data_IF_713892245783
#
_entry.id   IF_713892245783
#
_cell.length_a   1.000
_cell.length_b   1.000
_cell.length_c   1.000
_cell.angle_alpha   90.00
_cell.angle_beta   90.00
_cell.angle_gamma   90.00
#
_symmetry.space_group_name_H-M   'P 1'
#
loop_
_entity.id
_entity.type
_entity.pdbx_description
1 polymer ?
#
# COMPACT_ATOMS: atom_id res chain seq x y z
N UNK A 1 19.93 21.44 13.72
CA UNK A 1 19.39 20.26 14.04
C UNK A 1 19.98 18.98 15.46
N UNK A 2 19.47 18.81 16.09
CA UNK A 2 19.99 17.89 17.30
C UNK A 2 20.29 16.77 16.36
N UNK A 3 21.73 16.45 16.59
CA UNK A 3 22.25 15.08 16.57
C UNK A 3 21.47 13.94 16.94
N UNK A 4 20.87 13.19 15.77
CA UNK A 4 20.29 11.68 16.61
C UNK A 4 21.22 10.45 16.48
N UNK A 5 21.21 10.13 18.08
CA UNK A 5 21.90 9.06 18.50
C UNK A 5 20.82 7.57 17.74
N UNK A 6 21.92 7.03 16.62
CA UNK A 6 22.00 5.82 16.57
C UNK A 6 22.56 4.26 16.88
N UNK A 7 21.19 3.64 17.18
CA UNK A 7 21.93 2.03 17.64
C UNK A 7 21.12 0.88 16.65
N UNK A 8 21.96 -0.06 16.92
CA UNK A 8 21.62 -1.27 16.24
C UNK A 8 21.89 -2.29 16.83
N UNK A 9 20.73 -3.39 17.05
CA UNK A 9 20.76 -5.11 17.05
C UNK A 9 21.86 -5.79 16.92
N UNK A 10 22.42 -6.66 17.51
CA UNK A 10 23.51 -7.07 17.36
C UNK A 10 23.38 -8.15 15.97
N UNK A 11 22.15 -8.48 15.51
CA UNK A 11 21.86 -8.98 14.54
C UNK A 11 21.74 -8.55 12.94
N UNK A 12 22.06 -7.20 13.36
CA UNK A 12 22.35 -6.39 11.77
C UNK A 12 23.59 -6.19 12.01
N UNK A 13 24.02 -6.32 10.85
CA UNK A 13 25.65 -6.61 10.18
C UNK A 13 26.15 -5.04 10.13
N UNK A 14 27.34 -5.03 9.83
CA UNK A 14 27.97 -3.88 10.53
C UNK A 14 27.80 -3.24 8.58
N UNK A 15 27.95 -3.95 7.86
CA UNK A 15 28.29 -3.46 6.27
C UNK A 15 26.46 -3.28 6.30
N UNK A 16 25.39 -4.10 6.71
CA UNK A 16 24.15 -3.08 6.54
C UNK A 16 23.57 -2.06 7.35
N UNK A 17 24.40 -1.32 8.10
CA UNK A 17 24.07 -0.20 8.79
C UNK A 17 23.76 1.05 7.75
N UNK A 18 25.43 1.38 7.07
CA UNK A 18 24.79 2.29 6.01
C UNK A 18 23.63 2.29 4.86
N UNK A 19 23.30 0.84 4.66
CA UNK A 19 22.49 0.63 3.67
C UNK A 19 20.74 0.78 4.24
N UNK A 20 20.80 0.55 5.32
CA UNK A 20 19.44 0.97 6.00
C UNK A 20 19.33 2.59 5.96
N UNK A 21 20.29 3.49 6.78
CA UNK A 21 20.23 4.32 6.97
C UNK A 21 20.05 5.49 5.77
N UNK A 22 20.45 5.15 4.22
CA UNK A 22 20.18 5.45 3.08
C UNK A 22 19.40 5.08 2.42
N UNK A 23 18.36 3.76 3.30
CA UNK A 23 17.45 3.44 2.18
C UNK A 23 16.28 4.94 2.08
N UNK A 24 15.03 4.33 1.25
CA UNK A 24 14.29 5.62 0.90
C UNK A 24 13.55 5.18 2.05
N UNK A 25 12.97 4.15 2.26
CA UNK A 25 11.88 3.81 3.52
C UNK A 25 12.05 4.56 4.81
N UNK A 26 13.57 4.59 4.98
CA UNK A 26 13.54 4.83 6.47
C UNK A 26 14.00 6.64 6.15
N UNK A 27 14.54 7.19 5.00
CA UNK A 27 15.08 8.87 5.02
C UNK A 27 13.26 9.41 5.00
N UNK A 28 12.35 8.68 4.33
CA UNK A 28 10.70 9.24 4.29
C UNK A 28 9.92 9.65 5.45
N UNK A 29 10.63 8.16 6.43
CA UNK A 29 9.62 8.41 7.36
C UNK A 29 10.55 9.18 8.61
N UNK A 30 12.12 9.37 8.55
CA UNK A 30 12.36 10.09 9.31
C UNK A 30 11.98 11.76 9.35
N UNK A 31 12.39 11.90 7.64
CA UNK A 31 11.84 13.37 7.24
C UNK A 31 10.52 13.49 7.62
N UNK A 32 9.30 12.89 7.64
CA UNK A 32 7.92 13.12 8.16
C UNK A 32 7.80 12.97 9.36
N UNK A 33 8.86 12.66 10.14
CA UNK A 33 8.35 12.73 11.89
C UNK A 33 8.99 13.82 11.98
N UNK A 34 10.34 14.00 11.66
CA UNK A 34 11.05 15.58 11.86
C UNK A 34 10.15 16.71 11.66
N UNK A 35 9.56 16.59 10.73
CA UNK A 35 8.39 17.73 10.56
C UNK A 35 7.79 18.06 11.71
N UNK A 36 7.52 17.06 12.65
CA UNK A 36 6.65 17.03 13.96
C UNK A 36 6.91 16.56 14.90
N UNK A 37 8.32 16.11 15.33
CA UNK A 37 8.82 15.77 16.31
C UNK A 37 10.02 16.25 15.90
N UNK A 38 10.69 16.22 17.58
CA UNK A 38 12.60 16.34 17.91
C UNK A 38 12.59 14.94 17.50
N UNK A 39 13.12 14.28 16.73
CA UNK A 39 13.84 13.04 17.34
C UNK A 39 15.25 12.70 17.56
N UNK A 40 15.77 12.04 18.72
CA UNK A 40 16.75 12.34 19.40
C UNK A 40 17.22 11.05 19.42
N UNK A 41 16.63 9.79 19.29
CA UNK A 41 17.24 8.23 19.27
C UNK A 41 16.86 7.46 18.31
N UNK A 42 17.49 6.39 17.44
CA UNK A 42 16.57 5.56 16.92
C UNK A 42 17.53 4.34 17.11
N UNK A 43 16.74 3.17 17.47
CA UNK A 43 17.28 1.98 17.62
C UNK A 43 16.77 1.15 16.91
N UNK A 44 17.39 0.38 15.68
CA UNK A 44 17.13 -0.28 14.93
C UNK A 44 17.32 -2.02 15.25
N UNK A 45 16.21 -2.53 15.56
CA UNK A 45 16.24 -4.05 15.92
C UNK A 45 15.95 -4.76 15.30
N UNK A 46 15.40 -4.89 14.31
CA UNK A 46 16.00 -6.22 12.60
C UNK A 46 15.31 -5.33 11.50
N UNK A 47 16.06 -6.00 10.66
CA UNK A 47 15.82 -5.75 9.00
C UNK A 47 15.54 -6.72 8.14
N UNK A 48 14.22 -6.10 7.53
CA UNK A 48 14.71 -7.57 6.33
C UNK A 48 14.59 -7.19 5.09
N UNK A 49 15.59 -7.64 4.28
CA UNK A 49 15.71 -7.24 2.82
C UNK A 49 15.25 -7.98 2.00
N UNK A 50 14.70 -7.46 0.54
CA UNK A 50 14.56 -8.11 -1.24
C UNK A 50 15.73 -8.90 -1.05
N UNK A 51 15.11 -9.72 -2.07
CA UNK A 51 16.05 -11.03 -2.18
C UNK A 51 17.08 -10.49 -3.36
N UNK A 52 16.30 -9.26 -4.29
CA UNK A 52 17.19 -8.44 -4.93
C UNK A 52 17.90 -7.18 -4.51
N UNK A 53 19.35 -7.45 -5.01
CA UNK A 53 19.42 -5.72 -4.56
C UNK A 53 19.91 -5.30 -3.02
N UNK A 54 19.23 -6.64 -2.31
CA UNK A 54 20.05 -5.97 -0.73
C UNK A 54 19.57 -4.54 -0.49
N UNK A 55 18.22 -4.29 -0.57
CA UNK A 55 17.29 -3.34 -0.41
C UNK A 55 16.28 -3.52 1.33
N UNK A 56 16.47 -2.87 1.88
CA UNK A 56 15.42 -2.79 2.91
C UNK A 56 13.97 -2.71 2.38
N UNK A 57 12.85 -4.31 2.67
CA UNK A 57 11.75 -4.16 2.50
C UNK A 57 11.22 -4.28 4.29
N UNK A 58 11.44 -4.26 5.00
CA UNK A 58 11.13 -4.00 6.30
C UNK A 58 12.07 -3.19 7.14
N UNK A 59 11.79 -2.57 8.28
CA UNK A 59 12.84 -2.24 8.95
C UNK A 59 12.25 -1.93 10.17
N UNK A 60 12.41 -2.38 11.79
CA UNK A 60 11.68 -2.81 12.77
C UNK A 60 12.73 -1.56 13.80
N UNK A 61 11.84 -0.62 13.94
CA UNK A 61 13.15 0.38 15.05
C UNK A 61 11.97 1.02 15.67
N UNK A 62 12.88 1.45 16.91
CA UNK A 62 12.15 1.89 17.89
C UNK A 62 12.23 3.06 18.13
N UNK A 63 11.80 4.66 18.04
CA UNK A 63 12.68 5.87 18.10
C UNK A 63 12.12 6.86 19.49
N UNK A 64 12.86 7.28 20.20
CA UNK A 64 12.46 8.65 21.29
C UNK A 64 12.67 10.01 20.34
N UNK A 65 11.41 10.56 20.56
CA UNK A 65 11.40 12.20 20.29
C UNK A 65 10.62 12.63 21.41
N UNK A 66 10.26 14.25 21.30
CA UNK A 66 9.48 15.26 21.86
C UNK A 66 8.84 15.88 20.78
N UNK A 67 7.34 16.40 21.96
CA UNK A 67 6.61 16.93 21.06
C UNK A 67 7.18 18.56 20.90
N UNK A 68 6.43 19.51 20.40
CA UNK A 68 7.55 21.08 20.40
C UNK A 68 7.40 21.45 22.04
N UNK A 69 6.81 21.03 22.54
CA UNK A 69 6.42 21.63 23.76
C UNK A 69 6.82 20.80 24.85
N UNK A 70 8.27 19.96 24.27
CA UNK A 70 9.09 18.92 25.19
C UNK A 70 8.28 17.81 25.54
N UNK A 71 6.87 17.58 25.35
CA UNK A 71 6.56 16.18 26.32
C UNK A 71 7.13 14.87 25.26
N UNK A 72 7.74 13.96 26.15
CA UNK A 72 8.33 12.90 25.65
C UNK A 72 7.69 12.15 25.02
N UNK A 73 8.09 11.25 23.99
CA UNK A 73 7.18 10.33 22.72
C UNK A 73 7.73 9.55 22.57
N UNK A 74 7.68 7.95 22.77
CA UNK A 74 8.36 6.86 22.34
C UNK A 74 7.52 6.44 21.44
N UNK A 75 7.78 5.65 20.53
CA UNK A 75 7.04 4.14 19.45
C UNK A 75 8.20 3.36 18.95
N UNK A 76 7.62 2.42 18.94
CA UNK A 76 7.95 1.08 17.74
C UNK A 76 7.06 1.33 16.77
N UNK A 77 8.13 1.39 16.08
CA UNK A 77 7.76 1.94 14.13
C UNK A 77 7.90 0.57 13.50
N UNK A 78 7.37 -0.31 12.90
CA UNK A 78 7.81 -0.81 11.42
C UNK A 78 7.76 -0.19 10.48
N UNK A 79 9.20 0.31 9.85
CA UNK A 79 8.94 1.17 8.18
C UNK A 79 8.99 0.22 7.04
N UNK A 80 7.99 0.26 6.42
CA UNK A 80 7.68 -0.52 4.67
C UNK A 80 6.97 0.54 3.89
N UNK A 81 7.37 2.22 4.37
CA UNK A 81 7.03 2.82 3.26
C UNK A 81 5.14 2.54 2.49
N UNK A 82 5.22 3.18 1.75
CA UNK A 82 3.83 3.40 1.34
C UNK A 82 3.38 2.93 0.14
N UNK A 83 2.20 2.66 0.01
CA UNK A 83 1.31 1.61 -0.76
C UNK A 83 0.36 2.50 -1.49
N UNK A 84 -0.24 1.31 -2.82
CA UNK A 84 -0.95 1.68 -3.71
C UNK A 84 -2.00 0.79 -3.81
N UNK A 85 -3.24 1.10 -3.95
CA UNK A 85 -4.61 0.08 -3.99
C UNK A 85 -5.72 0.54 -5.35
N UNK A 86 -6.02 -0.34 -6.04
CA UNK A 86 -6.97 0.21 -6.61
C UNK A 86 -7.89 -0.30 -7.00
N UNK A 87 -9.28 0.22 -6.47
CA UNK A 87 -10.73 -0.17 -7.04
C UNK A 87 -11.17 -0.19 -8.53
N UNK A 88 -11.08 -1.80 -9.10
CA UNK A 88 -11.59 -1.96 -10.45
C UNK A 88 -12.73 -2.48 -10.70
N UNK A 89 -13.62 -1.01 -11.20
CA UNK A 89 -15.02 -1.59 -11.28
C UNK A 89 -15.65 -1.81 -13.01
N UNK A 90 -16.18 -2.93 -13.10
CA UNK A 90 -16.64 -3.30 -14.09
C UNK A 90 -17.59 -3.01 -14.28
N UNK A 91 -18.46 -3.31 -15.55
CA UNK A 91 -20.15 -2.60 -16.13
C UNK A 91 -20.43 -3.62 -17.35
N UNK A 92 -21.40 -3.94 -17.03
CA UNK A 92 -21.80 -5.06 -17.77
C UNK A 92 -23.65 -5.36 -17.81
N UNK A 93 -23.87 -5.09 -18.78
CA UNK A 93 -25.56 -5.29 -18.87
C UNK A 93 -26.07 -4.59 -18.13
N UNK A 94 -25.79 -3.42 -17.55
CA UNK A 94 -26.46 -2.26 -16.44
C UNK A 94 -25.95 -3.07 -15.33
N UNK A 95 -25.06 -3.61 -14.85
CA UNK A 95 -25.13 -4.49 -13.75
C UNK A 95 -23.42 -4.13 -13.36
N UNK A 96 -23.25 -3.55 -12.22
CA UNK A 96 -21.71 -3.34 -11.58
C UNK A 96 -20.62 -4.71 -10.86
N UNK A 97 -19.84 -5.20 -11.24
CA UNK A 97 -18.59 -5.65 -10.94
C UNK A 97 -17.51 -5.33 -10.50
N UNK A 98 -17.41 -6.05 -9.73
CA UNK A 98 -15.45 -5.86 -9.00
C UNK A 98 -14.20 -7.22 -9.27
N UNK A 99 -13.58 -6.38 -10.09
CA UNK A 99 -12.12 -7.23 -10.26
C UNK A 99 -11.61 -7.66 -9.28
N UNK A 100 -10.99 -8.22 -8.96
CA UNK A 100 -10.29 -8.51 -6.74
C UNK A 100 -9.34 -9.13 -7.83
N UNK A 101 -8.48 -9.91 -6.63
CA UNK A 101 -7.49 -10.85 -6.24
C UNK A 101 -7.55 -11.51 -5.44
N UNK A 102 -7.39 -12.86 -5.06
CA UNK A 102 -6.96 -13.90 -4.10
C UNK A 102 -5.47 -13.92 -3.61
N UNK A 103 -5.08 -14.12 -2.69
CA UNK A 103 -3.58 -13.96 -2.55
C UNK A 103 -3.43 -14.87 -1.29
N UNK A 104 -2.72 -15.68 -0.44
CA UNK A 104 -2.75 -15.84 1.00
C UNK A 104 -2.23 -14.31 1.58
N UNK A 105 -2.39 -14.52 2.89
CA UNK A 105 -2.61 -13.56 4.08
C UNK A 105 -1.64 -14.06 5.00
N UNK A 106 -0.28 -14.30 4.94
CA UNK A 106 0.14 -15.22 6.39
C UNK A 106 -0.19 -14.85 7.44
N UNK A 107 -0.16 -13.08 7.78
CA UNK A 107 -0.10 -12.30 9.29
C UNK A 107 -1.10 -12.47 9.62
N UNK A 108 -2.56 -12.60 8.89
CA UNK A 108 -3.60 -12.88 9.26
C UNK A 108 -4.27 -13.94 9.36
N UNK A 109 -3.88 -14.94 9.12
CA UNK A 109 -4.05 -16.73 8.60
C UNK A 109 -4.71 -17.07 7.60
N UNK A 110 -4.83 -16.01 6.57
CA UNK A 110 -5.87 -16.65 5.45
C UNK A 110 -5.08 -16.86 4.57
N UNK A 111 -5.82 -17.93 3.94
CA UNK A 111 -5.10 -18.46 2.70
C UNK A 111 -5.23 -17.95 0.92
N UNK A 112 -6.96 -17.19 1.15
CA UNK A 112 -7.19 -16.75 0.12
C UNK A 112 -7.99 -15.30 -0.01
N UNK A 113 -7.13 -14.38 0.90
CA UNK A 113 -7.41 -13.44 1.40
C UNK A 113 -8.11 -12.70 -0.29
N UNK A 114 -9.68 -11.82 0.00
CA UNK A 114 -9.87 -11.10 -1.12
C UNK A 114 -9.65 -9.57 -1.36
N UNK A 115 -8.94 -9.32 -2.26
CA UNK A 115 -8.41 -7.67 -2.17
C UNK A 115 -8.81 -6.98 -3.00
N UNK A 116 -8.66 -5.61 -3.57
CA UNK A 116 -8.58 -4.90 -4.59
C UNK A 116 -6.51 -5.17 -5.16
N UNK A 117 -6.61 -4.76 -6.45
CA UNK A 117 -4.92 -5.14 -6.62
C UNK A 117 -4.70 -3.65 -5.92
N UNK A 118 -3.15 -3.88 -5.38
CA UNK A 118 -2.23 -3.50 -4.62
C UNK A 118 -1.19 -3.45 -4.59
N UNK A 119 -0.14 -2.81 -4.68
CA UNK A 119 1.18 -2.93 -4.38
C UNK A 119 2.30 -1.98 -4.10
N UNK A 120 3.26 -2.42 -3.11
CA UNK A 120 4.05 -1.52 -2.45
C UNK A 120 4.71 -0.41 -3.67
N UNK A 121 5.05 1.21 -2.92
CA UNK A 121 5.53 2.26 -3.88
C UNK A 121 7.06 1.59 -4.20
N UNK A 122 7.20 1.77 -5.23
CA UNK A 122 8.42 1.53 -5.56
C UNK A 122 9.54 2.44 -5.52
N UNK A 123 10.60 2.21 -6.10
CA UNK A 123 11.88 3.23 -5.72
C UNK A 123 11.85 5.16 -6.77
N UNK A 124 10.68 4.55 -7.70
CA UNK A 124 10.55 6.23 -8.45
C UNK A 124 9.74 7.16 -7.39
N UNK A 125 8.67 6.63 -6.43
CA UNK A 125 7.55 7.43 -5.82
C UNK A 125 6.57 7.78 -6.45
N UNK A 126 6.58 7.33 -7.52
CA UNK A 126 5.26 7.89 -8.49
C UNK A 126 4.12 6.70 -8.28
N UNK A 127 3.10 7.04 -7.62
CA UNK A 127 1.59 6.26 -7.11
C UNK A 127 1.09 5.94 -8.36
N UNK A 128 1.06 6.88 -9.42
CA UNK A 128 0.06 6.30 -10.67
C UNK A 128 0.75 5.47 -11.74
N UNK A 129 2.20 5.64 -12.03
CA UNK A 129 3.52 4.32 -12.43
C UNK A 129 2.73 2.89 -11.89
N UNK A 130 2.76 2.76 -10.08
CA UNK A 130 2.72 1.96 -9.65
C UNK A 130 1.59 1.39 -9.43
N UNK A 131 0.55 2.10 -9.49
CA UNK A 131 -0.73 1.90 -10.11
C UNK A 131 -1.00 0.87 -11.36
N UNK A 132 -0.32 1.39 -12.50
CA UNK A 132 -0.49 1.49 -13.43
C UNK A 132 0.04 -0.67 -13.78
N UNK A 133 1.27 -0.58 -13.15
CA UNK A 133 1.60 -1.78 -12.94
C UNK A 133 1.49 -2.75 -12.53
N UNK A 134 0.65 -2.10 -11.31
CA UNK A 134 0.26 -3.67 -10.51
C UNK A 134 -1.47 -3.74 -10.85
N UNK A 135 -2.43 -2.95 -11.79
CA UNK A 135 -3.06 -3.21 -12.54
C UNK A 135 -2.73 -4.03 -14.14
N UNK A 136 -1.50 -4.22 -14.31
CA UNK A 136 -0.93 -5.25 -15.56
C UNK A 136 -0.93 -6.13 -15.09
N UNK A 137 -0.05 -5.95 -13.57
CA UNK A 137 0.44 -7.44 -13.37
C UNK A 137 0.00 -8.43 -12.68
N UNK A 138 -1.86 -7.49 -11.89
CA UNK A 138 -1.82 -8.13 -10.75
C UNK A 138 -3.87 -8.85 -11.27
N UNK A 139 -4.14 -7.40 -12.09
CA UNK A 139 -5.34 -7.74 -12.73
C UNK A 139 -5.41 -7.72 -14.36
N UNK A 140 -3.90 -8.19 -15.07
CA UNK A 140 -3.82 -8.08 -16.65
C UNK A 140 -4.89 -6.95 -17.29
N UNK A 141 -5.05 -5.39 -16.32
CA UNK A 141 -5.35 -4.74 -16.99
C UNK A 141 -4.23 -3.56 -17.61
N UNK A 142 -4.59 -3.29 -18.73
CA UNK A 142 -3.79 -2.34 -19.35
C UNK A 142 -4.58 -0.79 -19.54
N UNK A 143 -3.92 -0.09 -18.50
CA UNK A 143 -5.00 1.39 -18.45
C UNK A 143 -3.66 2.40 -18.52
N UNK A 144 -4.49 3.60 -18.72
CA UNK A 144 -3.64 5.12 -18.62
C UNK A 144 -3.95 6.00 -17.88
N UNK A 145 -2.49 7.02 -17.33
CA UNK A 145 -2.64 7.53 -16.36
C UNK A 145 -4.40 8.66 -16.30
N UNK A 146 -5.02 8.63 -17.44
CA UNK A 146 -6.08 9.48 -17.22
C UNK A 146 -6.91 8.57 -16.86
N UNK A 147 -7.02 7.42 -16.81
CA UNK A 147 -8.38 6.76 -16.50
C UNK A 147 -8.30 6.17 -15.26
N UNK A 148 -7.35 6.68 -14.31
CA UNK A 148 -7.02 6.61 -13.10
C UNK A 148 -8.14 7.65 -11.86
N UNK A 149 -8.79 7.18 -11.39
CA UNK A 149 -9.56 8.22 -10.70
C UNK A 149 -9.18 8.33 -9.38
N UNK A 150 -8.40 9.46 -8.88
CA UNK A 150 -7.51 9.83 -7.30
C UNK A 150 -8.77 9.77 -6.56
N UNK A 151 -8.81 8.59 -5.73
CA UNK A 151 -9.50 8.97 -4.40
C UNK A 151 -9.63 9.55 -3.35
N UNK A 152 -7.71 9.75 -3.23
CA UNK A 152 -7.57 10.62 -2.45
C UNK A 152 -7.03 11.95 -2.47
N UNK A 153 -7.22 12.50 -3.64
CA UNK A 153 -7.44 14.19 -3.87
C UNK A 153 -8.51 14.16 -4.01
N UNK A 154 -9.63 13.51 -3.92
CA UNK A 154 -11.34 13.46 -3.79
C UNK A 154 -11.48 14.23 -2.79
N UNK A 155 -10.75 12.89 -2.13
CA UNK A 155 -11.13 13.28 -0.95
C UNK A 155 -10.36 14.10 0.45
N UNK A 156 -9.05 13.93 0.33
CA UNK A 156 -8.23 15.47 1.24
C UNK A 156 -7.97 16.01 0.21
N UNK A 157 -8.36 16.29 -0.93
CA UNK A 157 -8.01 17.81 -1.66
C UNK A 157 -6.77 18.25 -1.00
N UNK A 158 -5.80 16.99 -1.54
CA UNK A 158 -4.15 17.68 -1.57
C UNK A 158 -3.65 17.54 0.40
N UNK A 159 -4.56 17.72 0.57
CA UNK A 159 -3.86 17.07 2.73
C UNK A 159 -3.14 16.23 2.99
N UNK A 160 -3.54 15.02 2.45
CA UNK A 160 -2.61 13.69 2.31
C UNK A 160 -2.60 12.87 1.09
N UNK A 161 -1.45 12.17 1.05
CA UNK A 161 -1.10 11.18 0.05
C UNK A 161 -1.54 9.95 0.17
N UNK A 162 -2.57 9.97 1.28
CA UNK A 162 -3.06 8.37 1.43
C UNK A 162 -3.79 8.45 3.37
N UNK A 163 -4.22 7.47 3.18
CA UNK A 163 -5.06 7.06 4.62
C UNK A 163 -3.55 6.17 5.00
N UNK A 164 -3.58 5.95 6.39
CA UNK A 164 -2.74 5.21 7.45
C UNK A 164 -3.51 3.99 7.68
N UNK A 165 -2.50 2.05 7.31
CA UNK A 165 -3.28 1.48 7.52
C UNK A 165 -3.33 0.90 9.44
N UNK A 166 -2.21 1.59 9.62
CA UNK A 166 -2.38 1.03 11.43
C UNK A 166 -1.53 2.41 11.82
N UNK A 167 -1.96 3.08 12.18
CA UNK A 167 -1.18 4.65 12.83
C UNK A 167 -0.67 4.22 14.07
N UNK A 168 -0.51 3.05 14.69
CA UNK A 168 -0.12 2.68 15.45
C UNK A 168 1.33 2.16 15.79
N UNK A 169 1.55 1.46 14.52
CA UNK A 169 2.80 0.63 14.39
C UNK A 169 3.61 0.95 13.33
N UNK A 170 2.42 1.19 12.31
CA UNK A 170 3.09 1.17 10.60
C UNK A 170 3.55 2.59 10.19
N UNK A 171 4.02 2.73 9.71
CA UNK A 171 4.47 4.48 8.40
C UNK A 171 3.95 4.72 7.42
N UNK A 172 3.26 3.33 6.94
CA UNK A 172 2.49 3.24 5.87
C UNK A 172 1.18 4.30 5.46
N UNK A 173 1.48 4.53 4.48
CA UNK A 173 -0.01 5.09 3.84
C UNK A 173 0.12 4.82 2.46
N UNK A 174 -1.51 4.09 2.23
CA UNK A 174 -2.32 3.89 1.16
C UNK A 174 -2.61 5.12 0.34
N UNK A 175 -2.71 5.28 -0.83
CA UNK A 175 -2.79 5.79 -1.81
C UNK A 175 -3.59 4.81 -2.28
N UNK A 176 -5.43 5.14 -2.75
CA UNK A 176 -6.52 4.90 -3.39
C UNK A 176 -6.78 5.45 -4.56
N UNK A 177 -6.45 4.54 -5.61
CA UNK A 177 -7.30 4.73 -6.81
C UNK A 177 -8.17 3.91 -7.67
N UNK A 178 -9.45 4.78 -8.18
CA UNK A 178 -10.55 3.81 -8.85
C UNK A 178 -10.08 3.73 -10.35
N UNK A 179 -10.32 2.41 -11.23
CA UNK A 179 -11.03 2.82 -12.99
C UNK A 179 -12.25 2.20 -12.78
N UNK A 180 -12.86 2.44 -14.22
CA UNK A 180 -14.30 2.34 -14.79
C UNK A 180 -13.74 1.68 -15.84
N UNK A 181 -14.64 0.41 -15.97
CA UNK A 181 -14.65 -0.14 -17.41
C UNK A 181 -16.54 -0.82 -18.26
N UNK A 182 -16.33 -0.12 -18.94
CA UNK A 182 -17.23 -1.16 -19.63
C UNK A 182 -16.92 -2.33 -20.44
N UNK A 183 -17.74 -3.45 -19.91
CA UNK A 183 -17.34 -4.64 -20.64
C UNK A 183 -17.95 -5.85 -21.15
N UNK A 184 -17.82 -6.58 -22.11
CA UNK A 184 -18.84 -7.77 -22.56
C UNK A 184 -19.22 -8.56 -21.70
N UNK A 185 -20.02 -9.47 -21.62
CA UNK A 185 -20.09 -10.29 -21.09
C UNK A 185 -18.72 -11.67 -21.12
N UNK A 186 -18.34 -11.81 -22.43
CA UNK A 186 -17.18 -12.45 -22.81
C UNK A 186 -15.61 -12.29 -22.13
N UNK A 187 -15.79 -11.03 -22.38
CA UNK A 187 -15.07 -10.21 -21.52
C UNK A 187 -14.56 -10.14 -19.56
N UNK A 188 -15.74 -9.96 -19.56
CA UNK A 188 -16.26 -10.40 -17.74
C UNK A 188 -15.53 -11.78 -17.32
N UNK A 189 -16.38 -12.89 -18.17
CA UNK A 189 -16.13 -14.31 -17.75
C UNK A 189 -14.34 -14.30 -18.14
N UNK A 190 -13.73 -14.01 -19.12
CA UNK A 190 -12.41 -13.93 -19.74
C UNK A 190 -11.29 -13.47 -18.27
N UNK A 191 -11.70 -12.36 -17.73
CA UNK A 191 -11.16 -11.81 -16.65
C UNK A 191 -10.93 -12.54 -14.89
N UNK A 192 -12.18 -13.40 -14.89
CA UNK A 192 -12.15 -14.32 -13.86
C UNK A 192 -11.36 -15.48 -13.79
N UNK A 193 -11.11 -15.94 -12.41
CA UNK A 193 -10.24 -17.01 -12.03
C UNK A 193 -8.58 -17.02 -13.07
N UNK A 194 -8.25 -16.25 -13.33
CA UNK A 194 -6.94 -16.43 -13.82
C UNK A 194 -6.07 -16.36 -13.18
N UNK A 195 -5.22 -17.30 -12.65
CA UNK A 195 -3.53 -17.51 -12.35
C UNK A 195 -2.57 -16.44 -12.29
N UNK A 196 -2.21 -15.68 -11.55
CA UNK A 196 -0.83 -14.76 -12.03
C UNK A 196 0.17 -15.53 -11.22
N UNK A 197 1.61 -15.81 -12.42
CA UNK A 197 2.14 -16.23 -11.60
C UNK A 197 3.66 -15.59 -11.86
N UNK A 198 4.17 -14.92 -10.30
CA UNK A 198 5.10 -14.11 -10.95
C UNK A 198 6.86 -15.19 -10.38
N UNK A 199 7.69 -14.52 -11.31
CA UNK A 199 8.59 -15.31 -12.01
C UNK A 199 9.86 -15.22 -10.49
N UNK A 200 9.98 -13.96 -9.81
CA UNK A 200 10.94 -13.44 -8.98
C UNK A 200 10.19 -13.60 -7.77
N UNK A 201 8.87 -13.50 -7.20
CA UNK A 201 8.20 -13.87 -6.10
C UNK A 201 7.78 -14.49 -6.31
N UNK A 202 7.35 -15.59 -5.24
CA UNK A 202 6.70 -16.81 -5.09
C UNK A 202 5.39 -16.55 -4.27
N UNK A 203 5.08 -15.62 -5.47
CA UNK A 203 3.25 -14.78 -4.66
C UNK A 203 1.79 -15.91 -6.17
N UNK A 204 0.99 -16.21 -5.19
CA UNK A 204 -0.45 -16.76 -5.80
C UNK A 204 -1.00 -15.94 -5.82
N UNK A 205 -1.42 -15.60 -6.75
CA UNK A 205 -1.88 -14.56 -7.27
C UNK A 205 -3.22 -14.96 -8.25
N UNK A 206 -4.39 -14.87 -7.81
CA UNK A 206 -6.05 -15.35 -8.75
C UNK A 206 -6.18 -14.20 -9.03
N UNK A 207 -6.85 -13.93 -9.93
CA UNK A 207 -8.00 -13.14 -10.40
C UNK A 207 -9.65 -13.44 -9.95
N UNK A 208 -10.84 -12.71 -9.35
CA UNK A 208 -11.73 -12.97 -9.18
C UNK A 208 -12.65 -12.13 -10.08
N UNK A 209 -13.85 -11.97 -10.39
CA UNK A 209 -14.64 -11.27 -10.61
C UNK A 209 -16.39 -11.44 -10.10
N UNK A 210 -16.49 -10.51 -8.56
CA UNK A 210 -18.03 -10.73 -7.95
C UNK A 210 -18.71 -9.48 -8.48
N UNK A 211 -20.05 -10.00 -8.81
CA UNK A 211 -21.27 -8.73 -8.32
C UNK A 211 -20.76 -8.21 -6.76
N UNK A 212 -20.70 -6.17 -7.19
CA UNK A 212 -20.42 -4.86 -6.21
C UNK A 212 -20.93 -5.79 -4.94
N UNK A 213 -22.32 -5.76 -4.86
CA UNK A 213 -22.66 -5.52 -3.85
C UNK A 213 -22.35 -7.46 -2.33
N UNK A 214 -21.89 -8.39 -3.48
CA UNK A 214 -21.48 -9.34 -2.88
C UNK A 214 -20.14 -9.24 -2.44
N UNK A 215 -19.12 -8.67 -3.52
CA UNK A 215 -17.82 -7.91 -2.97
C UNK A 215 -17.91 -7.82 -2.22
N UNK A 216 -18.21 -6.52 -1.76
CA UNK A 216 -18.54 -5.48 -0.77
C UNK A 216 -18.88 -6.29 0.99
N UNK A 217 -19.52 -7.67 0.92
CA UNK A 217 -19.52 -8.08 2.05
C UNK A 217 -19.10 -9.19 2.94
N UNK A 218 -17.89 -9.33 1.05
CA UNK A 218 -16.33 -10.21 1.82
C UNK A 218 -15.24 -10.02 1.96
N UNK A 219 -15.09 -8.24 2.08
CA UNK A 219 -14.02 -7.58 2.59
C UNK A 219 -13.71 -7.74 3.64
N UNK A 220 -12.26 -8.27 3.78
CA UNK A 220 -11.83 -8.19 4.98
C UNK A 220 -10.49 -6.99 5.54
N UNK A 221 -9.76 -7.20 4.36
CA UNK A 221 -8.80 -6.29 4.39
C UNK A 221 -9.56 -4.56 4.38
N UNK A 222 -9.11 -3.75 5.51
CA UNK A 222 -9.71 -2.12 5.28
C UNK A 222 -9.52 -1.16 4.20
N UNK A 223 -8.31 -1.63 3.79
CA UNK A 223 -8.22 -0.95 2.11
C UNK A 223 -9.46 -0.91 1.10
N UNK A 224 -9.78 -2.09 1.16
CA UNK A 224 -10.63 -2.64 0.27
C UNK A 224 -12.35 -1.75 0.43
N UNK A 225 -12.69 -2.05 1.76
CA UNK A 225 -13.96 -1.34 2.42
C UNK A 225 -13.56 0.39 2.33
N UNK A 226 -12.49 0.85 2.50
CA UNK A 226 -12.24 2.22 2.01
C UNK A 226 -11.78 2.97 1.10
N UNK A 227 -11.69 1.46 0.00
CA UNK A 227 -11.72 2.12 -1.43
C UNK A 227 -13.02 2.61 -1.73
N UNK A 228 -13.88 0.98 -1.65
CA UNK A 228 -15.35 1.08 -1.99
C UNK A 228 -16.25 2.38 -1.46
N UNK A 229 -16.14 3.32 0.06
CA UNK A 229 -16.47 3.81 0.83
C UNK A 229 -16.19 5.34 0.00
N UNK A 230 -15.15 5.38 -0.52
CA UNK A 230 -14.46 6.41 -1.26
C UNK A 230 -15.21 6.74 -2.50
N UNK A 231 -15.19 5.40 -3.57
CA UNK A 231 -15.58 5.37 -4.68
C UNK A 231 -16.88 6.00 -4.79
N UNK A 232 -18.06 5.52 -3.46
CA UNK A 232 -19.48 5.42 -3.72
C UNK A 232 -19.27 7.52 -2.96
N UNK A 233 -18.77 7.76 -2.97
CA UNK A 233 -18.66 9.05 -2.19
C UNK A 233 -18.48 10.13 -3.62
N UNK A 234 -17.33 9.67 -4.37
CA UNK A 234 -17.00 10.51 -5.35
C UNK A 234 -18.27 9.96 -6.18
N UNK A 235 -18.83 9.14 -6.71
CA UNK A 235 -20.03 8.92 -7.25
C UNK A 235 -21.21 10.02 -7.34
N UNK A 236 -21.54 9.48 -5.66
CA UNK A 236 -22.38 10.68 -5.48
C UNK A 236 -22.15 12.27 -5.49
N UNK A 237 -21.35 12.75 -5.05
CA UNK A 237 -20.82 14.27 -6.14
C UNK A 237 -21.05 14.50 -7.22
N UNK A 238 -20.98 13.06 -8.26
CA UNK A 238 -21.07 13.40 -9.88
C UNK A 238 -22.98 14.16 -10.44
N UNK A 239 -23.20 13.61 -9.17
CA UNK A 239 -25.07 13.30 -9.85
C UNK A 239 -25.59 14.76 -8.99
#
# INVERSE_FOLDING_TARGET
MQEIEYSFSPEIAEADRPVVLESRIYREWLEASQKKFVVTKVHFSSVDFLRKGRQPLFIKLTATATLPDGRPVHGIVLVRGNAVGILVVLRCEGQKYLLLVRQPRFAIGEQASLEIPAGILDWTGDYRKVALSELKEEAQIDAEESELIDLMDFWYQGKSDGFAASCGLLDERIRLYAIERDVTPEQLRAMDGKDQQYTEEIEWIRTEVLPYEEAARQFVDGKNLIALFLYERWQQSRK
#
